data_IF_532405113251
#
_entry.id   IF_532405113251
#
_cell.length_a   1.000
_cell.length_b   1.000
_cell.length_c   1.000
_cell.angle_alpha   90.00
_cell.angle_beta   90.00
_cell.angle_gamma   90.00
#
_symmetry.space_group_name_H-M   'P 1'
#
loop_
_entity.id
_entity.type
_entity.pdbx_description
1 polymer ?
#
# COMPACT_ATOMS: atom_id res chain seq x y z
N UNK A 1 13.38 6.11 -16.81
CA UNK A 1 11.82 7.17 -16.38
C UNK A 1 11.40 6.70 -14.98
N UNK A 2 12.14 5.59 -14.30
CA UNK A 2 11.36 5.14 -12.89
C UNK A 2 11.92 6.25 -12.14
N UNK A 3 12.96 6.91 -12.14
CA UNK A 3 13.76 7.80 -10.89
C UNK A 3 13.08 8.77 -11.02
N UNK A 4 12.39 9.43 -12.22
CA UNK A 4 11.37 10.85 -12.22
C UNK A 4 10.50 10.45 -11.14
N UNK A 5 9.75 9.82 -11.01
CA UNK A 5 8.48 10.11 -10.84
C UNK A 5 8.34 9.50 -9.58
N UNK A 6 7.60 10.53 -8.72
CA UNK A 6 7.53 10.10 -6.68
C UNK A 6 6.93 8.74 -6.47
N UNK A 7 6.21 7.89 -7.45
CA UNK A 7 5.56 7.12 -7.40
C UNK A 7 5.04 6.28 -8.57
N UNK A 8 5.44 5.21 -8.91
CA UNK A 8 5.08 4.50 -10.08
C UNK A 8 3.62 3.47 -9.64
N UNK A 9 3.03 3.28 -10.69
CA UNK A 9 1.44 2.96 -10.74
C UNK A 9 1.44 1.99 -12.01
N UNK A 10 1.21 0.58 -12.00
CA UNK A 10 1.60 -0.04 -12.97
C UNK A 10 0.71 -1.58 -12.75
N UNK A 11 -0.05 -1.72 -13.77
CA UNK A 11 -1.25 -2.72 -14.24
C UNK A 11 -0.37 -3.82 -14.52
N UNK A 12 -0.60 -5.20 -13.84
CA UNK A 12 -0.14 -5.98 -13.67
C UNK A 12 0.06 -6.57 -15.31
N UNK A 13 -0.57 -6.58 -15.98
CA UNK A 13 -0.98 -6.70 -17.45
C UNK A 13 0.32 -6.53 -18.42
N UNK A 14 0.72 -5.46 -18.03
CA UNK A 14 1.63 -4.90 -18.25
C UNK A 14 3.48 -5.53 -18.33
N UNK A 15 3.20 -6.69 -17.79
CA UNK A 15 4.59 -7.06 -17.14
C UNK A 15 4.55 -8.89 -17.16
N UNK A 16 3.02 -9.44 -17.19
CA UNK A 16 3.00 -10.68 -17.00
C UNK A 16 2.64 -11.06 -18.91
N UNK A 17 2.56 -9.93 -19.85
CA UNK A 17 2.20 -11.01 -21.15
C UNK A 17 3.51 -11.01 -21.58
N UNK A 18 3.31 -12.14 -22.51
CA UNK A 18 4.16 -12.34 -23.27
C UNK A 18 3.61 -12.90 -24.75
N UNK A 19 4.73 -12.59 -26.02
CA UNK A 19 4.06 -13.02 -26.74
C UNK A 19 4.50 -14.27 -27.85
N UNK A 20 4.02 -15.02 -28.06
CA UNK A 20 4.38 -16.57 -28.46
C UNK A 20 4.94 -15.89 -29.94
N UNK A 21 6.22 -16.34 -30.48
CA UNK A 21 7.10 -15.65 -31.78
C UNK A 21 6.61 -16.23 -33.04
N UNK A 22 5.36 -17.53 -32.57
CA UNK A 22 5.58 -18.12 -33.87
C UNK A 22 3.76 -17.68 -34.53
N UNK A 23 2.71 -17.38 -33.56
CA UNK A 23 1.20 -16.66 -33.81
C UNK A 23 1.29 -15.60 -33.47
N UNK A 24 2.13 -14.84 -32.49
CA UNK A 24 1.33 -13.81 -32.01
C UNK A 24 0.72 -13.95 -30.94
N UNK A 25 0.45 -15.02 -30.80
CA UNK A 25 -0.54 -15.26 -29.15
C UNK A 25 0.13 -14.54 -28.09
N UNK A 26 -1.00 -13.84 -27.23
CA UNK A 26 -0.64 -13.41 -25.89
C UNK A 26 -1.16 -14.69 -25.12
N UNK A 27 0.59 -14.69 -24.24
CA UNK A 27 0.20 -15.75 -23.28
C UNK A 27 0.47 -14.99 -21.62
N UNK A 28 0.15 -15.32 -20.99
CA UNK A 28 0.43 -14.93 -19.24
C UNK A 28 1.79 -15.81 -18.82
N UNK A 29 2.53 -15.47 -17.80
CA UNK A 29 3.63 -15.77 -17.28
C UNK A 29 3.72 -15.29 -16.02
N UNK A 30 4.31 -16.42 -15.02
CA UNK A 30 4.36 -15.86 -13.44
C UNK A 30 5.46 -14.29 -13.92
N UNK A 31 4.76 -13.70 -12.56
CA UNK A 31 5.61 -12.42 -12.98
C UNK A 31 7.31 -12.61 -12.08
N UNK A 32 7.62 -13.94 -11.51
CA UNK A 32 8.97 -13.90 -10.65
C UNK A 32 9.81 -14.70 -12.10
N UNK A 33 8.90 -15.19 -12.78
CA UNK A 33 10.03 -15.35 -14.40
C UNK A 33 10.32 -14.10 -15.27
N UNK A 34 9.38 -13.33 -15.06
CA UNK A 34 9.69 -11.88 -16.18
C UNK A 34 10.85 -11.32 -15.69
N UNK A 35 11.51 -10.62 -16.67
CA UNK A 35 12.72 -9.53 -16.53
C UNK A 35 12.12 -8.06 -15.95
N UNK A 36 10.89 -8.55 -15.23
CA UNK A 36 10.15 -7.25 -14.44
C UNK A 36 10.29 -7.44 -12.83
N UNK A 37 10.61 -8.27 -12.49
CA UNK A 37 10.45 -8.91 -11.38
C UNK A 37 11.53 -7.89 -9.96
N UNK A 38 12.43 -7.55 -10.75
CA UNK A 38 13.47 -6.67 -9.88
C UNK A 38 13.26 -5.47 -10.27
N UNK A 39 11.89 -4.62 -10.89
CA UNK A 39 11.05 -3.44 -10.92
C UNK A 39 10.47 -3.38 -9.11
N UNK A 40 9.86 -4.08 -8.92
CA UNK A 40 8.89 -4.13 -7.36
C UNK A 40 9.27 -3.53 -6.47
N UNK A 41 10.52 -2.99 -6.05
CA UNK A 41 10.68 -1.85 -5.02
C UNK A 41 10.54 -0.42 -5.48
N UNK A 42 10.19 -0.11 -6.37
CA UNK A 42 10.45 0.87 -7.40
C UNK A 42 9.04 1.25 -7.90
N UNK A 43 8.50 0.36 -7.69
CA UNK A 43 6.45 0.69 -7.72
C UNK A 43 6.05 0.91 -6.48
N UNK A 44 5.22 1.82 -6.63
CA UNK A 44 4.60 2.40 -5.47
C UNK A 44 3.09 1.20 -5.05
N UNK A 45 2.74 0.96 -6.71
CA UNK A 45 1.48 0.78 -6.70
C UNK A 45 1.26 -0.03 -7.60
N UNK A 46 0.75 -1.97 -7.24
CA UNK A 46 0.86 -2.45 -8.42
C UNK A 46 -0.87 -2.55 -8.40
N UNK A 47 -1.63 -3.09 -10.16
CA UNK A 47 -2.84 -3.38 -9.51
C UNK A 47 -3.11 -4.40 -10.25
N UNK A 48 -3.69 -5.53 -10.19
CA UNK A 48 -4.07 -6.62 -10.65
C UNK A 48 -5.64 -7.21 -10.52
N UNK A 49 -6.10 -7.78 -11.87
CA UNK A 49 -7.65 -8.32 -11.20
C UNK A 49 -7.30 -9.80 -10.81
N UNK A 50 -8.70 -10.37 -10.51
CA UNK A 50 -8.91 -11.95 -9.89
C UNK A 50 -8.15 -12.59 -11.00
N UNK A 51 -8.30 -12.77 -12.81
CA UNK A 51 -7.77 -13.22 -13.76
C UNK A 51 -6.59 -12.90 -13.77
N UNK A 52 -5.33 -12.58 -13.26
CA UNK A 52 -4.13 -12.10 -13.37
C UNK A 52 -3.25 -12.11 -12.01
N UNK A 53 -4.31 -12.42 -10.97
CA UNK A 53 -3.75 -12.96 -9.81
C UNK A 53 -3.11 -14.26 -9.76
N UNK A 54 -3.65 -15.38 -10.33
CA UNK A 54 -2.85 -16.56 -10.44
C UNK A 54 -1.33 -16.43 -10.23
N UNK A 55 -0.81 -15.57 -12.07
CA UNK A 55 0.76 -15.18 -12.34
C UNK A 55 1.01 -14.13 -10.74
N UNK A 56 0.40 -13.45 -9.99
CA UNK A 56 0.86 -12.95 -8.77
C UNK A 56 1.25 -13.81 -8.06
N UNK A 57 2.52 -13.88 -7.06
CA UNK A 57 2.37 -14.18 -5.81
C UNK A 57 2.47 -12.90 -5.05
N UNK A 58 1.07 -12.63 -4.25
CA UNK A 58 0.58 -11.50 -3.54
C UNK A 58 1.50 -11.27 -2.25
N UNK A 59 1.58 -12.20 -1.76
CA UNK A 59 2.28 -12.45 -0.61
C UNK A 59 3.50 -11.85 -0.21
N UNK A 60 4.52 -12.02 -1.77
CA UNK A 60 6.08 -11.88 -1.93
C UNK A 60 5.61 -10.70 -2.10
N UNK A 61 5.33 -10.24 -3.41
CA UNK A 61 4.88 -8.60 -3.93
C UNK A 61 4.69 -7.63 -2.82
N UNK A 62 3.34 -7.85 -2.22
CA UNK A 62 3.11 -7.29 -0.92
C UNK A 62 4.01 -6.69 0.17
N UNK A 63 4.95 -7.61 -0.12
CA UNK A 63 6.18 -6.84 0.97
C UNK A 63 7.12 -5.32 0.51
N UNK A 64 7.22 -5.49 -1.20
CA UNK A 64 8.09 -4.50 -1.99
C UNK A 64 7.32 -3.79 -2.52
N UNK A 65 5.53 -3.73 -2.60
CA UNK A 65 4.58 -2.23 -3.05
C UNK A 65 3.34 -2.66 -2.99
N UNK A 66 2.27 -1.81 -2.78
CA UNK A 66 0.87 -2.01 -1.98
C UNK A 66 0.25 -2.42 -3.60
N UNK A 67 -0.25 -3.77 -3.42
CA UNK A 67 -1.37 -4.40 -4.27
C UNK A 67 -2.36 -4.08 -4.24
N UNK A 68 -3.24 -3.66 -5.12
CA UNK A 68 -4.63 -3.78 -5.54
C UNK A 68 -5.12 -4.68 -6.42
N UNK A 69 -5.99 -5.49 -5.94
CA UNK A 69 -6.39 -6.37 -6.69
C UNK A 69 -7.79 -6.05 -6.91
N UNK A 70 -8.38 -6.03 -7.94
CA UNK A 70 -9.88 -5.80 -7.93
C UNK A 70 -10.71 -7.19 -8.81
N UNK A 71 -11.94 -7.65 -7.70
CA UNK A 71 -12.67 -8.65 -7.70
C UNK A 71 -14.06 -8.54 -8.02
N UNK A 72 -14.22 -7.81 -9.69
CA UNK A 72 -15.18 -7.69 -10.36
C UNK A 72 -16.94 -7.16 -9.35
N UNK A 73 -17.58 -7.80 -9.12
CA UNK A 73 -19.12 -7.73 -8.41
C UNK A 73 -18.77 -7.77 -7.25
N UNK A 74 -17.36 -8.01 -6.37
CA UNK A 74 -16.97 -8.62 -4.75
C UNK A 74 -16.05 -6.63 -4.28
N UNK A 75 -16.04 -5.94 -4.91
CA UNK A 75 -15.26 -4.83 -5.20
C UNK A 75 -13.29 -5.05 -5.65
N UNK A 76 -12.97 -4.71 -4.49
CA UNK A 76 -11.35 -5.38 -4.46
C UNK A 76 -10.49 -5.12 -2.98
N UNK A 77 -9.50 -5.89 -3.40
CA UNK A 77 -8.36 -6.15 -1.89
C UNK A 77 -7.55 -4.76 -2.54
N UNK A 78 -6.74 -4.16 -1.10
CA UNK A 78 -6.23 -3.75 -0.46
C UNK A 78 -4.77 -4.21 -0.24
N UNK A 79 -4.11 -4.51 -0.43
CA UNK A 79 -3.15 -5.54 0.50
C UNK A 79 -1.51 -4.44 0.30
N UNK A 80 -1.05 -4.24 1.23
CA UNK A 80 -0.04 -3.46 2.07
C UNK A 80 1.34 -4.68 2.82
N UNK A 81 2.19 -4.19 2.90
CA UNK A 81 3.35 -5.34 4.23
C UNK A 81 2.56 -5.83 5.05
N UNK A 82 1.94 -4.57 5.49
CA UNK A 82 1.37 -5.29 7.08
C UNK A 82 -0.15 -5.35 7.20
N UNK A 83 -0.96 -5.30 6.50
CA UNK A 83 -2.45 -4.89 6.12
C UNK A 83 -3.22 -5.50 4.90
N UNK A 84 -4.49 -5.80 4.95
CA UNK A 84 -5.30 -6.47 3.90
C UNK A 84 -6.70 -5.51 4.32
N UNK A 85 -7.56 -5.31 3.54
CA UNK A 85 -8.53 -4.57 3.64
C UNK A 85 -9.27 -4.40 1.95
N UNK A 86 -10.82 -5.14 2.47
CA UNK A 86 -11.69 -5.19 1.63
C UNK A 86 -12.52 -4.17 1.27
N UNK A 87 -12.57 -3.08 -0.19
CA UNK A 87 -13.20 -2.67 -0.78
C UNK A 87 -14.68 -2.72 -0.96
N UNK A 88 -15.44 -2.56 -0.63
CA UNK A 88 -16.86 -3.13 -0.78
C UNK A 88 -17.06 -1.96 -2.82
N UNK A 89 -17.84 -3.25 -3.13
CA UNK A 89 -18.33 -2.47 -4.51
C UNK A 89 -19.39 -1.63 -4.52
N UNK A 90 -19.35 -0.94 -6.24
CA UNK A 90 -20.28 -0.04 -6.34
C UNK A 90 -21.75 -1.26 -7.57
N UNK A 91 -22.71 -1.58 -6.40
CA UNK A 91 -23.78 -1.83 -7.39
C UNK A 91 -24.29 -1.05 -9.01
N UNK A 92 -24.04 -2.15 -9.84
CA UNK A 92 -24.53 -1.77 -11.37
C UNK A 92 -24.53 -3.11 -11.73
N UNK A 93 -25.10 -3.08 -12.98
CA UNK A 93 -26.20 -3.66 -13.90
C UNK A 93 -25.21 -4.30 -14.86
N UNK A 94 -24.22 -5.42 -15.05
CA UNK A 94 -23.12 -5.61 -16.30
C UNK A 94 -23.91 -5.34 -17.73
N UNK A 95 -23.48 -4.49 -18.48
CA UNK A 95 -23.62 -4.39 -19.56
C UNK A 95 -22.58 -4.51 -20.61
N UNK A 96 -21.22 -4.29 -20.19
CA UNK A 96 -19.96 -4.33 -21.48
C UNK A 96 -18.90 -4.16 -20.15
N UNK A 97 -18.25 -5.09 -19.51
CA UNK A 97 -16.90 -4.99 -18.88
C UNK A 97 -15.40 -4.17 -19.20
N UNK A 98 -15.49 -4.12 -20.55
CA UNK A 98 -14.80 -4.31 -21.36
C UNK A 98 -14.02 -2.21 -20.80
N UNK A 99 -12.86 -2.25 -20.45
CA UNK A 99 -12.76 -0.92 -19.76
C UNK A 99 -12.69 -0.57 -18.73
N UNK A 100 -13.24 -0.87 -17.91
CA UNK A 100 -13.94 -1.58 -16.52
C UNK A 100 -12.38 -1.38 -15.22
N UNK A 101 -11.41 -2.21 -15.82
CA UNK A 101 -10.01 -1.94 -14.94
C UNK A 101 -9.20 -1.15 -15.68
N UNK A 102 -8.89 -0.28 -16.32
CA UNK A 102 -8.79 0.63 -16.80
C UNK A 102 -9.52 2.35 -16.32
N UNK A 103 -10.54 2.13 -16.11
CA UNK A 103 -11.70 3.42 -15.16
C UNK A 103 -11.44 2.98 -13.93
N UNK A 104 -11.02 2.01 -13.28
CA UNK A 104 -10.72 1.82 -12.05
C UNK A 104 -9.25 2.31 -11.56
N UNK A 105 -8.23 1.77 -12.65
CA UNK A 105 -7.03 2.64 -12.33
C UNK A 105 -6.97 4.11 -12.36
N UNK A 106 -7.76 4.64 -13.25
CA UNK A 106 -8.01 5.86 -13.78
C UNK A 106 -8.75 6.30 -11.86
N UNK A 107 -9.76 5.97 -11.36
CA UNK A 107 -10.40 6.10 -10.37
C UNK A 107 -9.16 6.41 -8.94
N UNK A 108 -8.47 5.36 -9.36
CA UNK A 108 -7.38 4.71 -8.18
C UNK A 108 -6.39 6.32 -8.55
N UNK A 109 -6.08 6.42 -9.27
CA UNK A 109 -5.07 7.20 -9.66
C UNK A 109 -5.27 8.89 -9.41
N UNK A 110 -6.76 8.98 -9.65
CA UNK A 110 -7.35 9.96 -9.27
C UNK A 110 -7.19 10.70 -7.79
N UNK A 111 -7.55 9.62 -7.34
CA UNK A 111 -7.68 9.66 -5.78
C UNK A 111 -6.49 10.09 -4.93
N UNK A 112 -5.39 9.14 -5.54
CA UNK A 112 -4.06 9.21 -4.61
C UNK A 112 -3.67 10.81 -5.16
N UNK A 113 -3.57 11.02 -6.28
CA UNK A 113 -3.18 12.28 -6.71
C UNK A 113 -3.80 13.78 -6.04
N UNK A 114 -5.11 13.74 -5.64
CA UNK A 114 -5.66 14.66 -5.05
C UNK A 114 -5.39 14.44 -3.22
N UNK A 115 -4.76 13.70 -2.57
CA UNK A 115 -4.02 12.95 -1.34
C UNK A 115 -5.02 12.16 -0.86
N UNK A 116 -6.17 12.14 -1.21
CA UNK A 116 -6.77 10.86 -1.09
C UNK A 116 -5.80 8.79 -0.36
N UNK A 117 -6.42 8.89 0.76
CA UNK A 117 -5.71 7.55 1.37
C UNK A 117 -5.72 6.01 0.25
N UNK A 118 -5.21 5.52 -0.03
CA UNK A 118 -4.82 4.22 -0.75
C UNK A 118 -6.58 3.61 -0.89
N UNK A 119 -7.60 3.30 0.95
CA UNK A 119 -8.40 2.43 0.40
C UNK A 119 -9.49 3.76 0.07
N UNK A 120 -9.42 4.46 0.24
CA UNK A 120 -10.69 5.83 -0.20
C UNK A 120 -10.15 5.84 -2.12
N UNK A 121 -8.92 6.30 -2.13
CA UNK A 121 -8.63 5.80 -3.33
C UNK A 121 -9.00 4.71 -4.11
N UNK A 122 -9.01 3.68 -3.66
CA UNK A 122 -9.84 2.48 -4.18
C UNK A 122 -10.93 2.07 -4.42
N UNK A 123 -11.91 2.77 -3.46
CA UNK A 123 -13.05 3.06 -3.24
C UNK A 123 -13.53 3.57 -4.66
N UNK A 124 -12.74 4.87 -4.94
CA UNK A 124 -13.18 5.81 -6.06
C UNK A 124 -12.76 5.09 -7.28
N UNK A 125 -11.92 4.26 -7.82
CA UNK A 125 -11.63 2.91 -8.46
C UNK A 125 -12.60 2.27 -8.73
N UNK A 126 -13.70 1.12 -7.74
CA UNK A 126 -14.31 0.69 -7.80
C UNK A 126 -15.88 1.08 -8.24
N UNK A 127 -16.35 2.37 -7.97
CA UNK A 127 -17.27 3.20 -8.37
C UNK A 127 -16.86 3.47 -9.82
N UNK A 128 -15.67 4.13 -10.09
CA UNK A 128 -15.10 4.34 -11.85
C UNK A 128 -15.62 2.65 -12.44
N UNK A 129 -15.18 1.83 -12.44
CA UNK A 129 -15.55 0.76 -12.76
C UNK A 129 -16.59 0.30 -13.03
N UNK A 130 -17.71 0.28 -11.60
CA UNK A 130 -18.81 0.03 -11.98
C UNK A 130 -19.49 0.83 -12.83
N UNK A 131 -19.50 1.97 -13.17
CA UNK A 131 -19.77 2.89 -13.98
C UNK A 131 -19.59 3.03 -15.22
N UNK A 132 -18.72 2.02 -15.75
CA UNK A 132 -18.14 1.57 -17.54
C UNK A 132 -19.09 0.09 -17.18
N UNK A 133 -18.77 -0.54 -16.19
CA UNK A 133 -19.48 -1.71 -16.55
C UNK A 133 -20.93 -1.34 -16.76
N UNK A 134 -21.68 -0.51 -16.30
CA UNK A 134 -23.23 -0.44 -16.79
C UNK A 134 -22.88 0.23 -17.98
N UNK A 135 -22.36 1.21 -18.96
CA UNK A 135 -22.56 1.74 -20.07
C UNK A 135 -21.82 0.88 -21.24
N UNK A 136 -22.42 0.78 -22.59
CA UNK A 136 -21.51 0.06 -23.56
C UNK A 136 -20.51 1.03 -24.35
N UNK A 137 -19.27 -0.04 -24.05
CA UNK A 137 -18.00 1.21 -24.73
C UNK A 137 -16.99 1.93 -23.68
N UNK A 138 -16.09 2.62 -24.33
CA UNK A 138 -15.83 3.76 -23.18
C UNK A 138 -16.99 4.61 -22.50
N UNK A 139 -16.32 4.73 -21.09
CA UNK A 139 -17.43 5.82 -20.29
C UNK A 139 -17.33 6.98 -21.10
N UNK A 140 -18.51 7.94 -20.88
CA UNK A 140 -18.66 8.83 -21.03
C UNK A 140 -19.25 9.41 -19.74
N UNK A 141 -17.71 10.31 -18.77
CA UNK A 141 -17.99 10.77 -17.57
C UNK A 141 -18.85 12.16 -17.57
N UNK A 142 -20.02 12.69 -17.13
CA UNK A 142 -20.22 13.77 -17.37
C UNK A 142 -19.98 14.51 -16.10
N UNK A 143 -20.08 15.98 -16.05
CA UNK A 143 -19.55 16.61 -14.80
C UNK A 143 -20.54 16.42 -13.52
N UNK A 144 -21.94 15.68 -14.41
CA UNK A 144 -23.21 15.88 -12.85
C UNK A 144 -22.71 14.41 -12.23
N UNK A 145 -22.58 12.99 -13.02
CA UNK A 145 -22.11 12.02 -12.37
C UNK A 145 -20.59 12.01 -11.85
N UNK A 146 -19.78 12.88 -11.65
CA UNK A 146 -18.35 13.14 -10.90
C UNK A 146 -18.89 14.05 -9.52
N UNK A 147 -20.25 14.49 -9.76
CA UNK A 147 -20.71 15.29 -8.69
C UNK A 147 -21.44 14.36 -7.87
N UNK A 148 -21.70 13.63 -8.93
CA UNK A 148 -22.90 11.82 -7.81
C UNK A 148 -21.27 11.08 -6.83
N UNK A 149 -20.81 11.21 -8.10
CA UNK A 149 -19.27 9.81 -7.44
C UNK A 149 -18.78 10.52 -6.45
N UNK A 150 -18.56 11.77 -6.29
CA UNK A 150 -18.31 12.71 -5.26
C UNK A 150 -18.78 12.12 -3.86
N UNK A 151 -20.24 12.62 -3.64
CA UNK A 151 -21.19 12.57 -3.16
C UNK A 151 -21.35 11.02 -2.24
N UNK A 152 -20.86 10.37 -3.16
CA UNK A 152 -21.32 8.75 -2.58
C UNK A 152 -20.22 8.50 -1.95
N UNK A 153 -18.74 9.04 -2.89
CA UNK A 153 -17.85 8.56 -2.02
C UNK A 153 -17.27 9.04 -0.30
N UNK A 154 -17.85 10.47 -0.62
CA UNK A 154 -17.73 10.92 0.72
C UNK A 154 -19.25 10.21 1.75
N UNK A 155 -20.26 10.01 1.48
CA UNK A 155 -21.24 8.97 2.44
C UNK A 155 -20.42 7.85 2.72
N UNK A 156 -19.99 7.10 2.03
CA UNK A 156 -19.24 5.62 2.18
C UNK A 156 -17.89 6.01 3.19
N UNK A 157 -17.27 7.17 2.95
CA UNK A 157 -16.29 7.29 4.30
C UNK A 157 -16.21 7.54 5.17
N UNK A 158 -17.68 8.39 5.29
CA UNK A 158 -18.20 8.37 6.80
C UNK A 158 -18.67 7.26 7.47
N UNK A 159 -19.15 6.12 6.90
CA UNK A 159 -19.70 4.65 7.23
C UNK A 159 -18.55 4.07 7.35
N UNK A 160 -17.28 3.93 6.52
CA UNK A 160 -15.89 3.43 7.36
C UNK A 160 -15.13 4.08 8.48
N UNK A 161 -15.62 5.56 8.90
CA UNK A 161 -14.85 5.99 9.81
C UNK A 161 -14.70 5.23 10.87
N UNK A 162 -14.63 4.10 11.36
CA UNK A 162 -14.32 2.84 12.51
C UNK A 162 -12.85 2.43 12.04
N UNK A 163 -12.32 2.39 10.70
CA UNK A 163 -11.51 1.86 10.44
C UNK A 163 -10.17 2.44 10.06
N UNK A 164 -10.66 4.09 10.21
CA UNK A 164 -9.76 4.75 9.77
C UNK A 164 -8.87 5.16 11.10
N UNK A 165 -9.04 5.81 12.28
CA UNK A 165 -8.19 5.01 13.55
C UNK A 165 -6.82 4.50 13.00
N UNK A 166 -6.34 3.10 12.69
CA UNK A 166 -5.70 2.22 12.43
C UNK A 166 -4.63 2.92 11.20
N UNK A 167 -4.98 3.48 10.57
CA UNK A 167 -3.78 4.41 9.16
C UNK A 167 -3.73 5.69 9.45
N UNK A 168 -4.32 6.30 9.81
CA UNK A 168 -4.14 7.49 10.62
C UNK A 168 -2.74 7.42 11.14
N UNK A 169 -2.85 6.98 12.82
CA UNK A 169 -2.03 5.56 13.85
C UNK A 169 -0.24 5.59 12.52
N UNK A 170 -0.66 4.62 11.23
CA UNK A 170 0.72 4.50 10.81
C UNK A 170 1.38 5.26 9.68
N UNK A 171 0.41 6.46 9.04
CA UNK A 171 0.50 7.88 8.60
C UNK A 171 1.61 8.93 9.51
N UNK A 172 1.17 8.45 11.03
CA UNK A 172 1.92 9.17 11.68
C UNK A 172 2.97 8.85 12.20
N UNK A 173 3.02 7.63 12.65
CA UNK A 173 4.25 6.55 12.89
C UNK A 173 5.34 6.76 11.48
N UNK A 174 4.62 7.16 10.31
CA UNK A 174 6.38 7.39 8.76
C UNK A 174 6.71 8.75 9.00
N UNK A 175 5.82 9.66 9.35
CA UNK A 175 6.09 11.10 9.27
C UNK A 175 7.10 11.72 10.66
N UNK A 176 6.67 10.80 11.43
CA UNK A 176 8.45 10.91 12.72
C UNK A 176 9.48 10.05 12.66
N UNK A 177 9.49 9.20 11.73
CA UNK A 177 10.66 8.57 11.21
C UNK A 177 11.41 9.58 10.23
N UNK A 178 10.49 10.31 9.58
CA UNK A 178 11.65 11.22 8.69
C UNK A 178 11.91 11.98 9.62
N UNK A 179 12.08 12.60 10.77
CA UNK A 179 11.95 13.94 11.26
C UNK A 179 13.61 13.81 12.09
N UNK A 180 14.03 12.42 12.35
CA UNK A 180 15.18 11.63 13.20
C UNK A 180 16.26 11.76 12.27
N UNK A 181 16.60 11.88 10.86
CA UNK A 181 17.78 12.16 9.75
C UNK A 181 18.39 13.67 9.53
N UNK A 182 17.89 14.57 9.95
CA UNK A 182 18.21 16.00 9.77
C UNK A 182 19.09 16.48 10.79
N UNK A 183 19.21 16.04 12.02
CA UNK A 183 20.42 16.36 12.97
C UNK A 183 21.44 15.75 13.32
N UNK A 184 21.93 15.47 12.30
CA UNK A 184 23.63 15.02 13.17
C UNK A 184 24.46 14.85 12.18
N UNK A 185 25.19 16.06 11.99
CA UNK A 185 26.84 16.08 11.49
C UNK A 185 27.46 17.97 11.81
N UNK A 186 27.03 18.01 12.94
CA UNK A 186 28.16 18.80 13.21
C UNK A 186 28.47 18.83 14.51
N UNK A 187 29.53 18.33 15.69
CA UNK A 187 30.48 18.78 16.25
C UNK A 187 30.91 17.64 16.61
N UNK A 188 32.49 17.82 16.23
CA UNK A 188 33.55 17.07 16.65
C UNK A 188 34.76 17.53 16.93
N UNK A 189 34.33 17.68 18.30
CA UNK A 189 36.04 17.81 19.47
C UNK A 189 36.14 19.21 19.80
N UNK A 190 36.44 19.68 21.19
CA UNK A 190 37.82 20.05 21.35
C UNK A 190 37.62 20.20 22.92
N UNK A 191 37.95 19.31 23.70
CA UNK A 191 37.78 19.44 25.41
C UNK A 191 39.22 20.31 26.27
N UNK A 192 38.92 21.19 27.04
CA UNK A 192 39.62 20.86 28.49
C UNK A 192 39.42 21.79 29.45
N UNK A 193 39.31 21.81 30.57
CA UNK A 193 39.55 22.61 31.79
C UNK A 193 38.77 23.99 32.23
N UNK A 194 38.36 23.30 33.66
CA UNK A 194 38.85 24.02 34.52
C UNK A 194 37.85 23.10 36.22
N UNK A 195 39.09 22.47 36.94
CA UNK A 195 39.23 23.01 38.00
C UNK A 195 37.53 22.78 39.49
N UNK A 196 37.80 21.84 40.47
CA UNK A 196 37.19 22.00 41.81
C UNK A 196 36.60 20.59 41.84
N UNK A 197 37.12 19.63 42.70
CA UNK A 197 37.86 19.44 43.79
C UNK A 197 36.58 19.30 45.19
N UNK A 198 36.18 17.85 45.62
CA UNK A 198 36.00 17.22 46.54
C UNK A 198 35.11 17.05 47.56
N UNK A 199 34.23 16.60 47.96
CA UNK A 199 34.02 15.67 49.38
C UNK A 199 33.40 14.70 49.47
N UNK A 200 33.99 13.48 49.90
CA UNK A 200 33.52 12.75 51.20
C UNK A 200 32.43 12.15 51.69
N UNK A 201 31.72 11.01 51.86
CA UNK A 201 32.22 10.12 52.66
C UNK A 201 31.22 8.72 52.46
N UNK A 202 31.61 7.41 52.99
CA UNK A 202 31.42 6.76 53.73
C UNK A 202 29.73 6.03 53.51
N UNK A 203 29.46 4.61 53.56
CA UNK A 203 29.82 3.33 53.08
C UNK A 203 28.84 2.19 54.03
N UNK A 204 29.08 1.05 53.20
CA UNK A 204 28.69 -0.33 53.53
C UNK A 204 28.44 -1.01 52.37
N UNK A 205 28.98 -1.95 52.34
CA UNK A 205 28.90 -3.71 51.97
C UNK A 205 28.55 -4.91 52.50
N UNK A 206 28.42 -6.04 52.43
CA UNK A 206 28.09 -6.65 50.81
C UNK A 206 27.06 -7.96 51.45
N UNK A 207 27.30 -9.05 50.32
CA UNK A 207 26.96 -10.76 50.40
C UNK A 207 25.57 -10.69 49.98
N UNK A 208 25.70 -11.81 49.01
CA UNK A 208 26.38 -12.74 48.29
C UNK A 208 25.47 -14.00 48.84
N UNK A 209 24.56 -14.82 48.48
CA UNK A 209 24.34 -16.09 47.87
C UNK A 209 22.97 -16.32 47.16
N UNK A 210 23.03 -16.95 45.90
CA UNK A 210 23.03 -17.79 45.24
C UNK A 210 22.65 -19.30 45.77
N UNK A 211 22.04 -20.25 44.82
CA UNK A 211 21.68 -21.40 44.67
C UNK A 211 19.91 -21.71 45.39
N UNK A 212 19.39 -22.86 44.81
CA UNK A 212 19.35 -23.99 43.60
C UNK A 212 18.10 -24.49 43.63
N UNK A 213 17.80 -24.67 42.12
CA UNK A 213 16.56 -25.80 42.45
C UNK A 213 16.58 -26.96 42.66
N UNK A 214 15.83 -28.06 42.39
CA UNK A 214 14.42 -28.12 41.59
C UNK A 214 13.40 -29.15 42.55
N UNK A 215 12.28 -29.26 42.19
CA UNK A 215 11.54 -30.34 42.39
C UNK A 215 10.18 -30.87 41.35
N UNK A 216 10.23 -31.84 41.15
CA UNK A 216 9.08 -32.05 40.14
C UNK A 216 7.73 -33.00 41.03
N UNK A 217 6.92 -33.43 40.60
CA UNK A 217 5.68 -34.23 40.86
C UNK A 217 4.53 -33.46 41.17
N UNK A 218 3.51 -33.64 40.25
CA UNK A 218 2.50 -34.55 39.65
C UNK A 218 1.69 -34.45 38.92
#
# INVERSE_FOLDING_TARGET
>A
MIDICKTVLVDIQALIRIFDPADGTVNHVDLNQTGFFYLLPRIGFLKASSDEAPFLDVEEVRKQCCVVLTNGNEGCMVFTKDSELKIAPFPTIQVDPTGAGDSFLGGLVTGLTRGLTVPDSALLGNLFGSLTVGQMGHSKFDPRLVQRVKEEVDKRREDHFDGLQFFRALDAARSSSLAGSFLQKSKRELPNNTSGAKCNDQSLLPSICEKEEPHSIS
#
